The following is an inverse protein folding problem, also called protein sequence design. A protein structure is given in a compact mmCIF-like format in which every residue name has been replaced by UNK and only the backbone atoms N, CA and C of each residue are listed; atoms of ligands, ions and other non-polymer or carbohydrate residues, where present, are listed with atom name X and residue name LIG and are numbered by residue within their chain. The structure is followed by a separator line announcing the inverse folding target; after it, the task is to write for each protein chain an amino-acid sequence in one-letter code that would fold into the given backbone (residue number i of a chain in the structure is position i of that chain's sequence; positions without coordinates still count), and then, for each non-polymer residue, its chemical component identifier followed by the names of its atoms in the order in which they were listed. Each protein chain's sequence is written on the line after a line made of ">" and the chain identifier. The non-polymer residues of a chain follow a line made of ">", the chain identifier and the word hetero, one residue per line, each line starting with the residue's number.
data_IF_670735138814
#
_entry.id   IF_670735138814
#
_cell.length_a   1.000
_cell.length_b   1.000
_cell.length_c   1.000
_cell.angle_alpha   90.00
_cell.angle_beta   90.00
_cell.angle_gamma   90.00
#
_symmetry.space_group_name_H-M   'P 1'
#
loop_
_entity.id
_entity.type
_entity.pdbx_description
1 polymer ?
#
# COMPACT_ATOMS: atom_id res chain seq x y z
N UNK A 1 -42.86 31.17 98.96
CA UNK A 1 -42.86 31.79 97.72
C UNK A 1 -41.23 31.93 97.02
N UNK A 2 -39.85 31.24 97.05
CA UNK A 2 -40.37 30.45 95.74
C UNK A 2 -39.95 30.91 94.81
N UNK A 3 -39.20 31.05 93.66
CA UNK A 3 -37.94 30.07 93.18
C UNK A 3 -36.35 30.64 92.37
N UNK A 4 -35.46 29.80 93.10
CA UNK A 4 -34.35 29.52 91.30
C UNK A 4 -34.23 30.65 90.51
N UNK A 5 -32.87 30.28 91.15
CA UNK A 5 -31.76 31.16 90.47
C UNK A 5 -30.70 29.88 90.54
N UNK A 6 -30.93 29.21 89.06
CA UNK A 6 -29.75 28.30 89.09
C UNK A 6 -29.92 27.07 88.01
N UNK A 7 -30.27 27.95 86.68
CA UNK A 7 -29.99 27.01 85.55
C UNK A 7 -28.99 27.86 84.39
N UNK A 8 -27.75 27.75 84.42
CA UNK A 8 -27.10 28.30 83.23
C UNK A 8 -25.54 27.93 83.59
N UNK A 9 -25.65 26.71 84.06
CA UNK A 9 -23.42 26.08 83.90
C UNK A 9 -23.70 24.73 84.05
N UNK A 10 -24.07 23.76 83.19
CA UNK A 10 -23.94 22.62 83.13
C UNK A 10 -24.14 21.66 81.87
N UNK A 11 -23.67 22.26 80.92
CA UNK A 11 -24.30 21.74 79.03
C UNK A 11 -23.75 21.93 78.35
N UNK A 12 -22.07 22.89 78.56
CA UNK A 12 -21.03 22.87 77.59
C UNK A 12 -19.83 22.43 77.64
N UNK A 13 -19.43 21.31 78.63
CA UNK A 13 -18.40 20.72 78.68
C UNK A 13 -18.15 19.30 78.40
N UNK A 14 -19.31 18.61 77.26
CA UNK A 14 -18.97 17.05 77.07
C UNK A 14 -19.17 17.06 75.22
N UNK A 15 -18.99 18.17 74.42
CA UNK A 15 -19.05 18.28 73.23
C UNK A 15 -17.74 19.05 72.54
N UNK A 16 -16.73 18.92 73.23
CA UNK A 16 -15.16 19.36 72.96
C UNK A 16 -14.11 18.05 72.98
N UNK A 17 -14.73 16.97 72.80
CA UNK A 17 -13.18 16.25 72.26
C UNK A 17 -13.46 14.69 71.75
N UNK A 18 -13.91 14.60 70.19
CA UNK A 18 -13.76 13.95 69.56
C UNK A 18 -13.99 14.36 68.32
N UNK A 19 -13.07 14.54 67.46
CA UNK A 19 -12.49 14.75 65.83
C UNK A 19 -11.50 15.01 65.53
N UNK A 20 -10.39 15.12 66.14
CA UNK A 20 -9.13 15.28 65.35
C UNK A 20 -8.27 14.17 65.36
N UNK A 21 -8.87 13.39 65.05
CA UNK A 21 -7.91 11.78 65.04
C UNK A 21 -8.41 11.25 63.23
N UNK A 22 -9.44 12.30 62.44
CA UNK A 22 -9.75 11.45 61.20
C UNK A 22 -9.35 12.64 60.22
N UNK A 23 -9.04 13.53 60.25
CA UNK A 23 -8.60 14.55 59.39
C UNK A 23 -7.30 13.65 58.89
N UNK A 24 -6.33 13.38 59.56
CA UNK A 24 -5.12 13.17 58.93
C UNK A 24 -5.09 11.63 58.49
N UNK A 25 -6.16 10.82 58.81
CA UNK A 25 -6.42 9.43 58.38
C UNK A 25 -7.20 9.84 57.20
N UNK A 26 -7.77 10.67 56.83
CA UNK A 26 -9.04 10.59 55.24
C UNK A 26 -7.95 11.33 54.23
N UNK A 27 -6.63 12.13 54.95
CA UNK A 27 -5.57 12.82 53.85
C UNK A 27 -4.46 11.65 53.48
N UNK A 28 -4.21 10.38 54.51
CA UNK A 28 -3.46 9.62 53.97
C UNK A 28 -4.36 8.61 53.00
N UNK A 29 -5.41 8.40 53.37
CA UNK A 29 -6.39 7.36 52.56
C UNK A 29 -6.29 7.51 51.08
N UNK A 30 -6.54 9.48 51.21
CA UNK A 30 -6.56 10.12 49.55
C UNK A 30 -5.07 10.04 49.13
N UNK A 31 -3.95 10.11 49.85
CA UNK A 31 -2.95 9.99 48.90
C UNK A 31 -2.33 8.77 48.44
N UNK A 32 -2.70 7.57 49.23
CA UNK A 32 -2.46 6.28 49.04
C UNK A 32 -3.49 5.86 47.63
N UNK A 33 -4.51 6.94 47.49
CA UNK A 33 -5.49 6.12 46.49
C UNK A 33 -5.14 6.95 45.17
N UNK A 34 -4.44 7.82 45.26
CA UNK A 34 -3.85 8.77 44.17
C UNK A 34 -2.37 8.21 44.12
N UNK A 35 -1.51 7.57 45.00
CA UNK A 35 -0.18 6.65 44.60
C UNK A 35 -0.76 5.52 43.60
N UNK A 36 -1.93 4.78 44.28
CA UNK A 36 -2.19 3.43 43.07
C UNK A 36 -2.85 3.80 42.53
N UNK A 37 -3.89 4.93 42.28
CA UNK A 37 -4.69 5.04 40.40
C UNK A 37 -3.20 5.56 39.86
N UNK A 38 -2.15 6.20 40.39
CA UNK A 38 -0.80 7.06 39.26
C UNK A 38 0.26 5.92 39.01
N UNK A 39 -0.06 5.26 39.76
CA UNK A 39 0.97 3.36 39.42
C UNK A 39 0.23 2.83 38.65
N UNK A 40 -1.34 2.52 38.77
CA UNK A 40 -2.21 1.86 37.57
C UNK A 40 -1.58 2.82 36.37
N UNK A 41 -2.43 3.96 36.38
CA UNK A 41 -1.90 4.51 35.07
C UNK A 41 -0.32 4.56 34.55
N UNK A 42 0.55 4.68 34.77
CA UNK A 42 1.85 4.62 34.33
C UNK A 42 2.11 3.39 34.22
N UNK A 43 1.60 2.15 35.08
CA UNK A 43 2.13 0.71 34.48
C UNK A 43 1.64 0.42 33.35
N UNK A 44 0.06 1.16 33.06
CA UNK A 44 -0.51 0.63 31.64
C UNK A 44 0.02 1.78 30.42
N UNK A 45 0.42 2.93 30.64
CA UNK A 45 1.34 3.87 30.23
C UNK A 45 2.82 3.20 29.73
N UNK A 46 3.29 2.41 30.70
CA UNK A 46 4.97 2.15 30.26
C UNK A 46 4.92 1.05 29.67
N UNK A 47 3.48 -0.37 29.19
CA UNK A 47 3.57 -1.12 28.64
C UNK A 47 3.42 -1.00 27.26
N UNK A 48 4.72 -1.06 26.35
CA UNK A 48 4.93 -1.08 25.18
C UNK A 48 4.11 -2.01 24.42
N UNK A 49 3.56 -1.38 23.15
CA UNK A 49 1.86 -1.94 22.64
C UNK A 49 3.37 -3.29 22.10
N UNK A 50 1.98 -4.46 21.46
CA UNK A 50 2.19 -5.65 20.98
C UNK A 50 2.66 -5.31 19.50
N UNK A 51 2.10 -4.03 19.04
CA UNK A 51 2.50 -3.76 17.86
C UNK A 51 3.63 -3.19 17.61
N UNK A 52 4.27 -2.35 19.04
CA UNK A 52 5.57 -1.38 19.10
C UNK A 52 6.69 -2.61 19.02
N UNK A 53 6.53 -3.61 19.90
CA UNK A 53 7.28 -4.97 19.89
C UNK A 53 7.41 -5.84 18.62
N UNK A 54 6.60 -5.86 17.91
CA UNK A 54 6.67 -6.76 16.38
C UNK A 54 7.66 -5.58 15.48
N UNK A 55 7.47 -4.91 15.62
CA UNK A 55 7.93 -3.50 14.51
C UNK A 55 9.91 -3.26 15.16
N UNK A 56 9.96 -3.57 16.91
CA UNK A 56 11.18 -3.80 16.74
C UNK A 56 11.62 -5.24 16.42
N UNK A 57 11.08 -6.29 16.47
CA UNK A 57 11.88 -7.40 15.72
C UNK A 57 11.56 -7.25 14.72
N UNK A 58 10.65 -6.45 13.90
CA UNK A 58 10.99 -6.54 11.87
C UNK A 58 12.14 -5.38 11.81
N UNK A 59 12.54 -4.53 12.48
CA UNK A 59 13.75 -3.74 12.05
C UNK A 59 14.84 -5.08 12.14
N UNK A 60 15.09 -5.72 13.01
CA UNK A 60 15.89 -6.33 13.31
C UNK A 60 16.40 -7.97 12.52
N UNK A 61 14.64 -7.93 11.51
CA UNK A 61 14.55 -8.83 10.92
C UNK A 61 14.48 -10.01 10.88
N UNK A 62 14.16 -10.04 12.44
CA UNK A 62 13.40 -11.00 13.43
C UNK A 62 11.91 -11.67 13.03
N UNK A 63 11.79 -12.24 11.54
CA UNK A 63 10.29 -12.34 11.01
C UNK A 63 9.13 -12.91 12.09
N UNK A 64 9.84 -14.26 12.22
CA UNK A 64 9.17 -14.92 13.00
C UNK A 64 8.13 -14.42 14.50
N UNK A 65 9.42 -13.98 15.30
CA UNK A 65 8.84 -13.05 16.33
C UNK A 65 8.11 -12.14 16.57
N UNK A 66 8.17 -11.02 14.97
CA UNK A 66 7.62 -9.98 14.61
C UNK A 66 5.76 -10.41 13.78
N UNK A 67 6.17 -11.42 13.38
CA UNK A 67 4.65 -12.23 13.13
C UNK A 67 4.07 -12.66 14.78
N UNK A 68 4.47 -13.49 15.40
CA UNK A 68 4.14 -13.67 16.50
C UNK A 68 3.53 -12.08 17.43
N UNK A 69 4.02 -11.15 17.45
CA UNK A 69 3.76 -9.87 18.23
C UNK A 69 2.55 -9.73 17.33
N UNK A 70 2.58 -9.33 16.44
CA UNK A 70 1.56 -8.56 15.36
C UNK A 70 0.37 -9.52 15.52
N UNK A 71 0.47 -10.81 15.38
CA UNK A 71 -0.64 -11.94 15.93
C UNK A 71 -1.36 -11.55 17.06
N UNK A 72 -1.06 -10.88 18.14
CA UNK A 72 -1.59 -10.66 19.56
C UNK A 72 -2.34 -9.27 19.85
N UNK A 73 -2.19 -8.12 18.24
CA UNK A 73 -2.80 -7.22 18.35
C UNK A 73 -3.87 -7.46 17.97
N UNK A 74 -5.69 -6.88 18.91
CA UNK A 74 -6.53 -6.64 19.07
C UNK A 74 -6.86 -6.15 18.04
N UNK A 75 -8.28 -6.69 17.45
CA UNK A 75 -9.08 -6.16 16.30
C UNK A 75 -9.88 -4.95 17.03
N UNK A 76 -9.60 -4.56 17.92
CA UNK A 76 -10.25 -2.98 18.30
C UNK A 76 -9.12 -2.05 18.48
N UNK A 77 -8.18 -2.69 18.32
CA UNK A 77 -6.77 -1.58 18.34
C UNK A 77 -6.96 -1.27 17.17
N UNK A 78 -6.70 0.41 17.25
CA UNK A 78 -6.20 1.22 16.07
C UNK A 78 -5.44 0.85 15.17
N UNK A 79 -4.10 0.50 15.94
CA UNK A 79 -2.91 -0.25 15.22
C UNK A 79 -2.58 -1.83 13.84
N UNK A 80 -4.20 -1.99 14.40
CA UNK A 80 -4.85 -3.92 14.28
C UNK A 80 -4.88 -3.70 12.37
N UNK A 81 -4.88 -2.74 11.73
CA UNK A 81 -4.65 -2.77 10.11
C UNK A 81 -3.18 -2.99 9.59
N UNK A 82 -2.65 -1.56 10.53
CA UNK A 82 -1.33 -1.68 10.57
C UNK A 82 -0.43 -2.71 10.74
N UNK A 83 -0.91 -3.54 11.98
CA UNK A 83 -0.27 -5.22 12.00
C UNK A 83 -0.30 -6.34 10.79
N UNK A 84 -1.54 -5.83 10.95
CA UNK A 84 -2.40 -7.13 9.41
C UNK A 84 -1.42 -7.10 8.47
N UNK A 85 -1.10 -5.79 8.01
CA UNK A 85 -0.70 -5.07 6.87
C UNK A 85 0.54 -5.53 6.79
N UNK A 86 2.11 -5.77 8.19
CA UNK A 86 3.07 -6.22 8.48
C UNK A 86 3.11 -7.55 8.29
N UNK A 87 1.86 -8.27 8.71
CA UNK A 87 1.62 -9.64 8.58
C UNK A 87 1.60 -10.41 7.17
N UNK A 88 0.87 -9.74 6.36
CA UNK A 88 0.98 -10.02 4.97
C UNK A 88 2.18 -9.44 4.39
N UNK A 89 3.19 -8.56 4.73
CA UNK A 89 4.04 -8.08 4.08
C UNK A 89 5.23 -9.73 4.18
N UNK A 90 5.63 -9.68 5.65
CA UNK A 90 6.53 -10.87 6.09
C UNK A 90 6.00 -11.94 5.00
N UNK A 91 4.47 -12.47 5.20
CA UNK A 91 4.34 -14.06 4.45
C UNK A 91 4.83 -13.33 3.26
N UNK A 92 4.24 -12.46 2.36
CA UNK A 92 4.35 -12.33 1.23
C UNK A 92 6.24 -12.52 1.06
N UNK A 93 7.07 -11.70 1.76
CA UNK A 93 8.38 -11.81 1.78
C UNK A 93 9.11 -13.30 1.83
N UNK A 94 8.57 -13.89 2.58
CA UNK A 94 8.97 -15.49 2.90
C UNK A 94 8.23 -16.44 1.42
N UNK A 95 6.91 -15.95 0.88
CA UNK A 95 6.55 -17.07 0.11
C UNK A 95 7.24 -16.56 -1.42
N UNK A 96 7.79 -15.19 -1.83
CA UNK A 96 8.65 -14.81 -2.40
C UNK A 96 10.10 -15.28 -2.73
N UNK A 97 10.52 -15.86 -1.40
CA UNK A 97 12.24 -16.12 -1.40
C UNK A 97 11.92 -17.36 -1.51
N UNK A 98 10.80 -17.96 -1.13
CA UNK A 98 10.71 -19.27 -1.05
C UNK A 98 10.31 -19.99 -2.69
N UNK A 99 10.28 -18.83 -3.71
CA UNK A 99 9.96 -19.05 -4.70
C UNK A 99 8.66 -19.44 -5.19
N UNK A 100 7.37 -19.31 -4.03
CA UNK A 100 6.22 -19.78 -4.41
C UNK A 100 5.40 -18.29 -4.72
N UNK A 101 5.55 -18.02 -5.97
CA UNK A 101 5.12 -16.43 -6.85
C UNK A 101 3.29 -16.82 -6.25
N UNK A 102 2.73 -17.77 -6.62
CA UNK A 102 0.99 -17.41 -6.66
C UNK A 102 0.95 -17.12 -5.06
N UNK A 103 1.53 -17.68 -4.00
CA UNK A 103 1.36 -17.41 -2.60
C UNK A 103 1.74 -15.94 -2.10
N UNK A 104 3.20 -15.33 -3.21
CA UNK A 104 3.51 -14.41 -2.62
C UNK A 104 2.35 -13.19 -3.47
N UNK A 105 2.06 -13.35 -4.37
CA UNK A 105 1.07 -12.29 -4.92
C UNK A 105 -0.40 -12.26 -4.08
N UNK A 106 -0.83 -13.12 -2.96
CA UNK A 106 -1.85 -13.10 -2.07
C UNK A 106 -1.65 -12.28 -1.37
N UNK A 107 -0.40 -12.54 -0.37
CA UNK A 107 -0.03 -11.96 0.50
C UNK A 107 0.45 -10.61 0.13
N UNK A 108 1.12 -10.43 -0.66
CA UNK A 108 1.29 -8.77 -1.37
C UNK A 108 0.69 -8.10 -1.40
N UNK A 109 -0.41 -8.53 -2.45
CA UNK A 109 -1.74 -8.11 -3.27
C UNK A 109 -1.99 -6.63 -1.85
N UNK A 110 -2.17 -7.31 -0.39
CA UNK A 110 -2.87 -6.95 0.86
C UNK A 110 -1.94 -6.04 1.52
N UNK A 111 -1.21 -6.01 1.41
CA UNK A 111 0.04 -4.63 1.98
C UNK A 111 -0.68 -3.53 1.87
N UNK A 112 -1.14 -2.51 2.50
CA UNK A 112 -2.02 -1.46 3.01
C UNK A 112 -1.38 -0.48 2.62
N UNK A 113 -1.81 0.62 1.26
CA UNK A 113 -0.68 1.76 0.61
C UNK A 113 -0.30 2.72 1.70
N UNK A 114 -0.81 2.92 2.51
CA UNK A 114 0.11 4.08 4.07
C UNK A 114 0.85 2.84 4.35
N UNK A 115 1.36 1.72 4.90
CA UNK A 115 1.90 1.10 5.24
C UNK A 115 3.52 1.40 4.32
N UNK A 116 4.52 1.49 5.36
CA UNK A 116 6.14 2.22 4.82
C UNK A 116 6.63 0.54 3.72
N UNK A 117 6.07 -0.60 4.06
CA UNK A 117 6.89 -1.84 3.12
C UNK A 117 5.63 -2.44 1.85
N UNK A 118 5.20 -0.67 1.43
CA UNK A 118 4.16 -1.04 0.24
C UNK A 118 4.76 -0.99 -0.88
N UNK A 119 5.85 0.04 -0.92
CA UNK A 119 6.62 -0.12 -2.15
C UNK A 119 7.64 -1.06 -2.37
N UNK A 120 8.27 -1.75 -1.39
CA UNK A 120 9.15 -3.38 -1.11
C UNK A 120 7.53 -3.90 -2.14
N UNK A 121 6.56 -4.45 -1.45
CA UNK A 121 5.75 -5.37 -2.17
C UNK A 121 5.38 -5.12 -3.28
N UNK A 122 5.03 -3.76 -3.99
CA UNK A 122 4.93 -3.67 -5.62
C UNK A 122 5.89 -4.06 -6.18
N UNK A 123 7.34 -3.93 -5.69
CA UNK A 123 8.48 -4.33 -6.85
C UNK A 123 8.80 -5.60 -6.63
N UNK A 124 8.11 -6.30 -5.37
CA UNK A 124 8.09 -7.75 -5.58
C UNK A 124 7.27 -8.47 -6.47
N UNK A 125 5.72 -7.71 -6.53
CA UNK A 125 4.80 -8.20 -7.25
C UNK A 125 5.42 -7.97 -8.88
N UNK A 126 5.84 -6.71 -9.22
CA UNK A 126 6.42 -6.38 -10.56
C UNK A 126 7.35 -7.51 -11.07
N UNK A 127 8.53 -8.13 -10.11
CA UNK A 127 9.35 -8.68 -10.27
C UNK A 127 8.69 -10.54 -10.58
N UNK A 128 7.56 -10.78 -9.72
CA UNK A 128 7.06 -12.18 -9.70
C UNK A 128 5.81 -11.68 -11.52
N UNK A 129 5.74 -10.86 -11.75
CA UNK A 129 4.94 -10.86 -13.09
C UNK A 129 5.75 -10.69 -14.06
N UNK A 130 7.26 -10.24 -13.86
CA UNK A 130 8.37 -10.29 -14.95
C UNK A 130 8.84 -11.92 -14.89
N UNK A 131 9.06 -12.43 -13.99
CA UNK A 131 9.14 -14.21 -14.17
C UNK A 131 8.18 -14.95 -14.56
N UNK A 132 7.09 -14.24 -14.33
CA UNK A 132 6.11 -15.42 -15.03
C UNK A 132 5.93 -14.64 -16.91
N UNK A 133 5.80 -13.64 -17.10
CA UNK A 133 6.34 -13.24 -18.31
C UNK A 133 7.45 -13.97 -19.53
N UNK A 134 8.48 -14.15 -18.57
CA UNK A 134 9.80 -14.51 -18.62
C UNK A 134 9.54 -15.85 -19.36
N UNK A 135 9.01 -16.66 -17.98
CA UNK A 135 8.72 -17.94 -18.03
C UNK A 135 7.86 -18.38 -19.26
N UNK A 136 6.81 -17.92 -19.56
CA UNK A 136 5.67 -18.04 -20.78
C UNK A 136 6.43 -18.09 -22.17
N UNK A 137 7.19 -16.76 -22.17
CA UNK A 137 8.04 -16.25 -23.41
C UNK A 137 9.00 -17.64 -23.69
N UNK A 138 9.70 -18.16 -22.96
CA UNK A 138 10.36 -19.14 -22.47
C UNK A 138 9.84 -20.63 -22.98
N UNK A 139 9.04 -20.74 -22.27
CA UNK A 139 8.15 -22.37 -22.74
C UNK A 139 7.18 -21.88 -24.15
N UNK A 140 7.01 -21.04 -24.71
CA UNK A 140 6.82 -20.54 -26.49
C UNK A 140 7.84 -20.83 -27.14
N UNK A 141 9.31 -20.45 -26.83
CA UNK A 141 10.40 -20.15 -27.70
C UNK A 141 10.49 -22.24 -27.34
N UNK A 142 10.44 -22.75 -26.58
CA UNK A 142 10.83 -23.88 -26.49
C UNK A 142 10.02 -24.89 -27.16
N UNK A 143 8.74 -24.54 -26.81
CA UNK A 143 7.72 -25.20 -28.29
C UNK A 143 8.00 -24.73 -29.96
N UNK A 144 8.49 -23.72 -29.57
CA UNK A 144 8.99 -23.25 -31.10
C UNK A 144 9.91 -23.97 -31.69
N UNK A 145 11.04 -24.36 -30.90
CA UNK A 145 11.98 -24.96 -30.94
C UNK A 145 11.88 -26.62 -31.45
N UNK A 146 10.82 -27.16 -30.56
CA UNK A 146 10.79 -28.43 -31.10
C UNK A 146 9.77 -28.70 -32.47
N UNK A 147 9.01 -27.36 -32.38
CA UNK A 147 8.67 -27.83 -34.02
C UNK A 147 9.25 -27.99 -35.26
N UNK A 148 10.62 -27.37 -35.22
CA UNK A 148 11.47 -26.74 -36.65
C UNK A 148 10.96 -27.75 -37.68
N UNK A 149 10.60 -29.01 -37.44
CA UNK A 149 10.47 -29.74 -38.97
C UNK A 149 9.15 -30.33 -39.23
N UNK A 150 8.45 -29.61 -38.88
CA UNK A 150 6.97 -29.78 -39.14
C UNK A 150 6.36 -28.38 -39.30
N UNK A 151 6.06 -27.82 -40.48
CA UNK A 151 5.30 -26.88 -41.05
C UNK A 151 3.94 -27.18 -40.69
N UNK A 152 3.15 -27.42 -39.64
CA UNK A 152 1.86 -28.31 -39.59
C UNK A 152 0.39 -27.56 -38.92
N UNK A 153 -0.04 -26.08 -39.73
CA UNK A 153 -0.88 -25.57 -38.87
C UNK A 153 -1.93 -26.62 -38.86
N UNK A 154 -2.26 -26.53 -37.18
CA UNK A 154 -3.29 -27.16 -36.38
C UNK A 154 -3.98 -26.47 -35.26
N UNK A 155 -4.72 -25.95 -35.87
CA UNK A 155 -6.30 -25.89 -35.36
C UNK A 155 -6.41 -26.27 -33.89
N UNK A 156 -6.35 -25.12 -33.01
CA UNK A 156 -7.32 -24.89 -32.18
C UNK A 156 -8.76 -24.73 -32.58
N UNK A 157 -9.34 -25.50 -32.62
CA UNK A 157 -11.12 -25.37 -32.68
C UNK A 157 -11.18 -25.17 -31.29
N UNK A 158 -11.69 -24.01 -31.14
CA UNK A 158 -12.77 -23.82 -29.43
C UNK A 158 -13.94 -24.11 -29.96
N UNK A 159 -14.39 -24.98 -29.90
CA UNK A 159 -16.18 -25.04 -29.72
C UNK A 159 -16.79 -24.81 -28.84
N UNK A 160 -17.15 -23.33 -29.51
CA UNK A 160 -18.88 -22.95 -28.29
C UNK A 160 -20.02 -22.99 -29.46
N UNK A 161 -20.80 -23.37 -28.78
CA UNK A 161 -22.67 -23.22 -29.44
C UNK A 161 -22.48 -23.49 -31.34
N UNK A 162 -22.17 -24.44 -31.49
CA UNK A 162 -22.38 -25.39 -32.54
C UNK A 162 -22.46 -24.79 -34.03
N UNK A 163 -22.34 -23.92 -33.99
CA UNK A 163 -21.52 -22.96 -35.45
C UNK A 163 -20.65 -22.65 -35.80
N UNK A 164 -19.92 -23.58 -37.02
CA UNK A 164 -18.69 -23.43 -37.20
C UNK A 164 -18.73 -21.69 -37.59
N UNK A 165 -17.97 -20.72 -36.76
CA UNK A 165 -17.38 -19.91 -37.37
C UNK A 165 -16.25 -19.93 -38.54
N UNK A 166 -15.89 -18.82 -39.46
CA UNK A 166 -15.13 -18.89 -40.27
C UNK A 166 -14.05 -18.84 -39.89
N UNK A 167 -12.66 -19.51 -40.20
CA UNK A 167 -10.90 -18.85 -39.84
C UNK A 167 -10.74 -17.94 -39.83
N UNK A 168 -10.76 -17.58 -38.29
CA UNK A 168 -10.23 -15.94 -37.97
C UNK A 168 -8.97 -15.85 -38.61
N UNK A 169 -9.17 -15.07 -39.88
CA UNK A 169 -8.03 -14.62 -40.32
C UNK A 169 -6.84 -14.36 -39.67
N UNK A 170 -5.43 -15.25 -40.01
CA UNK A 170 -4.10 -15.21 -39.51
C UNK A 170 -3.59 -14.14 -38.68
N UNK A 171 -4.09 -12.75 -39.79
CA UNK A 171 -3.38 -11.28 -39.72
C UNK A 171 -4.24 -11.19 -38.36
N UNK A 172 -5.14 -11.74 -38.00
CA UNK A 172 -6.26 -10.72 -37.06
C UNK A 172 -5.44 -11.92 -35.43
N UNK A 173 -5.40 -12.42 -35.84
CA UNK A 173 -4.42 -13.29 -33.93
C UNK A 173 -3.30 -12.72 -34.18
N UNK A 174 -2.38 -12.62 -35.36
CA UNK A 174 -0.97 -12.02 -35.07
C UNK A 174 -1.37 -10.33 -34.80
N UNK A 175 -1.83 -9.63 -34.79
CA UNK A 175 -2.44 -8.59 -34.45
C UNK A 175 -2.63 -8.57 -32.67
N UNK A 176 -3.87 -9.33 -32.73
CA UNK A 176 -3.98 -9.56 -30.75
C UNK A 176 -2.84 -9.54 -30.00
N UNK A 177 -2.00 -10.51 -30.61
CA UNK A 177 -0.83 -10.83 -29.76
C UNK A 177 0.15 -9.81 -30.22
N UNK A 178 0.50 -8.57 -31.32
CA UNK A 178 1.37 -7.85 -30.96
C UNK A 178 0.37 -6.47 -30.25
N UNK A 179 -1.40 -6.49 -29.71
CA UNK A 179 -1.54 -5.82 -29.23
C UNK A 179 -1.25 -5.96 -27.50
N UNK A 180 -1.37 -7.74 -26.98
CA UNK A 180 -1.12 -8.22 -25.62
C UNK A 180 0.65 -7.92 -25.31
N UNK A 181 1.12 -7.61 -26.37
CA UNK A 181 2.65 -7.70 -25.73
C UNK A 181 2.77 -6.29 -26.18
N UNK A 182 2.31 -5.51 -26.60
CA UNK A 182 2.32 -3.58 -26.64
C UNK A 182 1.64 -3.35 -24.98
N UNK A 183 0.64 -3.98 -25.07
CA UNK A 183 -0.13 -3.90 -23.63
C UNK A 183 0.78 -4.06 -22.29
N UNK A 184 1.63 -5.23 -22.56
CA UNK A 184 2.05 -6.09 -21.19
C UNK A 184 3.27 -4.52 -20.51
N UNK A 185 4.25 -4.52 -22.07
CA UNK A 185 5.21 -3.72 -21.60
C UNK A 185 4.85 -2.05 -21.17
N UNK A 186 3.58 -1.61 -22.13
CA UNK A 186 3.15 -0.35 -21.21
C UNK A 186 2.90 -0.43 -20.01
N UNK A 187 1.99 -1.60 -19.49
CA UNK A 187 1.83 -1.32 -17.84
C UNK A 187 3.20 -1.73 -17.34
N UNK A 188 3.91 -2.46 -17.36
CA UNK A 188 5.19 -2.42 -16.62
C UNK A 188 5.71 -0.89 -16.99
N UNK A 189 6.29 0.05 -17.73
CA UNK A 189 6.56 1.08 -17.99
C UNK A 189 5.52 2.09 -17.33
N UNK A 190 4.41 1.97 -17.02
CA UNK A 190 3.03 2.91 -14.98
C UNK A 190 3.41 2.38 -14.39
N UNK A 191 3.48 1.00 -14.44
CA UNK A 191 3.95 0.68 -12.91
C UNK A 191 5.38 1.54 -11.86
N UNK A 192 6.44 1.02 -13.04
CA UNK A 192 7.55 2.01 -12.75
C UNK A 192 7.74 3.52 -12.70
N UNK A 193 6.45 3.84 -13.83
CA UNK A 193 6.71 5.24 -13.70
C UNK A 193 5.93 5.84 -12.35
N UNK A 194 4.89 5.21 -11.72
CA UNK A 194 4.17 4.83 -10.26
C UNK A 194 4.94 5.46 -9.36
N UNK A 195 5.57 4.41 -9.32
CA UNK A 195 6.92 4.03 -8.11
C UNK A 195 7.24 5.09 -8.00
N UNK A 196 8.42 5.51 -8.80
CA UNK A 196 9.48 6.68 -9.23
C UNK A 196 8.80 8.09 -8.63
N UNK A 197 7.28 7.82 -9.75
CA UNK A 197 6.56 9.25 -8.62
C UNK A 197 6.49 9.39 -7.56
N UNK A 198 5.55 8.24 -6.92
CA UNK A 198 5.33 8.38 -5.68
C UNK A 198 6.93 8.68 -4.47
N UNK A 199 8.13 8.20 -4.73
CA UNK A 199 9.34 8.07 -3.91
C UNK A 199 9.23 9.85 -4.38
N UNK A 200 9.55 10.38 -5.52
CA UNK A 200 9.65 11.68 -6.14
C UNK A 200 8.66 13.05 -5.07
N UNK A 201 7.62 12.58 -4.84
CA UNK A 201 7.06 13.28 -4.11
C UNK A 201 7.09 13.45 -2.55
N UNK A 202 7.78 12.46 -2.03
CA UNK A 202 7.95 12.74 -0.34
C UNK A 202 9.56 12.54 -0.05
N UNK A 203 10.32 12.54 -1.66
CA UNK A 203 12.02 12.61 -1.18
C UNK A 203 12.40 14.25 -1.00
N UNK A 204 13.45 14.21 -0.02
CA UNK A 204 14.38 15.48 0.09
C UNK A 204 14.40 16.49 -1.35
N UNK A 205 14.13 17.71 -1.37
CA UNK A 205 14.43 18.35 -2.42
C UNK A 205 15.66 18.16 -3.55
N UNK A 206 17.04 18.27 -2.70
CA UNK A 206 17.83 18.04 -3.49
C UNK A 206 18.10 16.56 -4.33
N UNK A 207 17.52 15.44 -3.76
CA UNK A 207 17.22 14.48 -4.31
C UNK A 207 16.07 14.34 -5.77
N UNK A 208 14.90 15.32 -5.52
CA UNK A 208 13.69 15.55 -6.55
C UNK A 208 14.10 15.78 -8.02
N UNK A 209 15.27 16.06 -8.57
CA UNK A 209 15.55 16.73 -9.45
C UNK A 209 16.32 15.06 -10.38
N UNK A 210 16.71 13.96 -9.86
CA UNK A 210 17.04 12.80 -9.86
C UNK A 210 15.67 12.09 -10.13
N UNK A 211 15.16 12.18 -9.46
CA UNK A 211 13.39 11.66 -9.83
C UNK A 211 13.14 11.97 -10.71
N UNK A 212 12.77 13.14 -11.00
CA UNK A 212 12.23 13.65 -12.48
C UNK A 212 12.97 13.56 -13.63
N UNK A 213 14.73 13.39 -13.24
CA UNK A 213 15.30 12.97 -14.53
C UNK A 213 14.47 11.27 -14.97
N UNK A 214 14.45 10.47 -13.98
CA UNK A 214 13.90 8.89 -13.91
C UNK A 214 12.67 8.85 -14.61
N UNK A 215 11.81 9.65 -14.48
CA UNK A 215 10.68 9.92 -14.56
C UNK A 215 10.21 10.28 -15.99
N UNK A 216 11.27 11.14 -16.63
CA UNK A 216 11.40 11.69 -18.18
C UNK A 216 11.96 10.70 -19.24
N UNK A 217 12.85 9.55 -18.60
CA UNK A 217 13.48 8.47 -19.20
C UNK A 217 12.20 7.48 -18.86
N UNK A 218 11.52 7.39 -18.10
CA UNK A 218 10.52 6.36 -18.49
C UNK A 218 9.43 6.84 -19.34
N UNK A 219 8.80 8.03 -19.12
CA UNK A 219 8.27 8.89 -20.49
C UNK A 219 8.55 8.68 -21.89
N UNK A 220 9.88 8.82 -22.04
CA UNK A 220 10.47 8.21 -23.11
C UNK A 220 10.21 7.10 -23.60
N UNK A 221 10.82 6.35 -22.93
CA UNK A 221 10.86 5.01 -23.28
C UNK A 221 9.74 4.34 -23.63
N UNK A 222 8.63 4.61 -22.69
CA UNK A 222 7.10 4.47 -22.94
C UNK A 222 6.64 4.88 -24.52
N UNK A 223 6.99 6.14 -24.47
CA UNK A 223 6.67 7.01 -25.90
C UNK A 223 7.16 6.37 -27.12
N UNK A 224 8.99 6.15 -26.62
CA UNK A 224 9.05 5.27 -28.09
C UNK A 224 8.73 3.34 -27.98
N UNK A 225 7.63 3.12 -27.55
CA UNK A 225 7.37 1.68 -27.82
C UNK A 225 6.32 1.63 -28.89
N UNK A 226 6.53 0.93 -29.85
CA UNK A 226 6.63 0.75 -31.44
C UNK A 226 5.02 0.04 -30.94
N UNK A 227 3.90 0.63 -31.34
CA UNK A 227 3.04 -0.98 -32.00
C UNK A 227 2.75 -0.83 -33.41
N UNK A 228 2.82 -1.67 -33.71
CA UNK A 228 3.01 -2.34 -35.12
C UNK A 228 2.70 -3.49 -35.59
N UNK A 229 0.86 -3.43 -35.09
CA UNK A 229 -0.49 -4.17 -35.61
C UNK A 229 -0.72 -3.56 -36.99
N UNK A 230 -1.36 -4.58 -37.66
CA UNK A 230 -1.62 -3.79 -39.27
C UNK A 230 -2.82 -3.31 -39.02
N UNK A 231 -3.83 -3.98 -38.41
CA UNK A 231 -4.97 -3.24 -37.58
C UNK A 231 -4.88 -3.08 -36.72
N UNK A 232 -4.74 -1.17 -36.43
CA UNK A 232 -4.14 -0.71 -35.09
C UNK A 232 -5.65 -0.42 -33.77
N UNK A 233 -5.59 -1.53 -32.92
CA UNK A 233 -6.53 -1.40 -32.12
C UNK A 233 -7.42 0.24 -31.37
N UNK A 234 -7.63 1.10 -31.27
CA UNK A 234 -8.38 2.34 -31.27
C UNK A 234 -8.11 2.52 -29.46
N UNK A 235 -8.51 1.38 -29.11
CA UNK A 235 -8.69 1.34 -27.20
C UNK A 235 -7.12 1.52 -26.74
N UNK A 236 -6.14 0.90 -27.33
CA UNK A 236 -4.45 0.80 -27.18
C UNK A 236 -4.29 2.14 -27.56
N UNK A 237 -4.39 2.61 -28.77
CA UNK A 237 -4.14 4.40 -29.42
C UNK A 237 -4.44 4.91 -27.75
N UNK A 238 -5.50 4.95 -27.47
CA UNK A 238 -6.42 5.80 -26.50
C UNK A 238 -5.75 5.13 -25.10
N UNK A 239 -5.23 4.15 -24.57
CA UNK A 239 -4.32 3.77 -23.57
C UNK A 239 -3.21 4.91 -23.85
N UNK A 240 -2.41 4.32 -24.52
CA UNK A 240 -1.15 5.54 -25.04
C UNK A 240 -1.33 6.68 -24.97
N UNK A 241 -2.29 6.80 -25.29
CA UNK A 241 -2.42 8.99 -25.38
C UNK A 241 -2.50 8.85 -23.70
N UNK A 242 -3.54 8.84 -22.88
CA UNK A 242 -3.66 8.46 -21.75
C UNK A 242 -2.99 8.71 -20.97
N UNK A 243 -1.31 7.35 -20.61
CA UNK A 243 -0.55 7.19 -20.40
C UNK A 243 0.34 8.53 -20.38
N UNK A 244 1.12 9.01 -21.72
CA UNK A 244 1.72 9.76 -22.03
C UNK A 244 0.75 11.02 -21.28
N UNK A 245 -0.28 10.97 -21.37
CA UNK A 245 -0.44 12.80 -20.41
C UNK A 245 -0.37 12.69 -19.29
N UNK A 246 -0.73 11.42 -18.80
CA UNK A 246 -0.54 10.89 -16.97
C UNK A 246 0.59 11.27 -16.96
N UNK A 247 1.64 10.53 -17.38
CA UNK A 247 3.09 10.99 -17.18
C UNK A 247 3.83 12.27 -16.97
N UNK A 248 3.20 12.81 -18.14
CA UNK A 248 3.50 14.03 -18.22
C UNK A 248 3.24 15.30 -17.56
N UNK A 249 2.04 15.37 -16.96
CA UNK A 249 1.34 15.80 -15.64
C UNK A 249 1.56 15.70 -13.87
N UNK A 250 2.31 13.95 -14.39
CA UNK A 250 3.23 13.84 -12.99
C UNK A 250 4.63 14.92 -13.10
N UNK A 251 5.30 14.53 -14.11
CA UNK A 251 6.69 15.57 -14.30
C UNK A 251 6.71 16.89 -14.22
N UNK A 252 5.82 17.49 -14.84
CA UNK A 252 5.02 18.54 -14.74
C UNK A 252 4.84 19.09 -12.85
N UNK A 253 4.36 18.56 -12.34
CA UNK A 253 3.87 18.43 -10.47
C UNK A 253 5.20 18.60 -9.99
N UNK A 254 6.06 17.24 -10.15
CA UNK A 254 7.78 17.56 -9.42
C UNK A 254 8.42 18.42 -9.63
N UNK A 255 8.49 19.17 -10.84
CA UNK A 255 8.93 20.01 -11.64
C UNK A 255 8.82 21.26 -10.62
N UNK A 256 7.33 21.33 -10.28
CA UNK A 256 6.79 22.83 -9.86
C UNK A 256 7.49 22.23 -8.26
N UNK A 257 7.57 21.47 -7.81
CA UNK A 257 7.59 21.10 -6.36
C UNK A 257 9.37 21.49 -6.10
N UNK A 258 9.53 21.11 -7.15
CA UNK A 258 11.28 21.75 -7.29
C UNK A 258 11.54 23.04 -7.09
N UNK A 259 10.63 23.67 -8.55
CA UNK A 259 10.59 24.98 -8.47
C UNK A 259 10.57 25.78 -6.92
N UNK A 260 9.26 25.48 -6.25
CA UNK A 260 8.41 26.11 -5.14
C UNK A 260 9.72 26.04 -4.19
N UNK A 261 11.21 25.01 -3.87
CA UNK A 261 11.74 24.19 -3.34
C UNK A 261 10.97 23.75 -1.99
N UNK A 262 9.88 22.93 -2.05
CA UNK A 262 9.02 22.38 -1.20
C UNK A 262 9.48 21.17 -1.87
N UNK A 263 9.35 20.54 -0.22
CA UNK A 263 9.50 18.96 0.18
C UNK A 263 8.19 18.52 0.06
N UNK A 264 7.13 18.84 0.20
CA UNK A 264 5.73 18.29 0.85
C UNK A 264 4.98 19.65 -0.08
N UNK A 265 3.82 18.37 -0.45
CA UNK A 265 2.59 19.07 -1.34
C UNK A 265 2.38 20.80 -0.40
N UNK A 266 2.23 21.87 -1.27
CA UNK A 266 1.58 22.53 -0.26
C UNK A 266 0.18 23.20 -1.15
N UNK A 267 -0.29 23.98 -0.67
CA UNK A 267 -1.57 24.44 -1.09
C UNK A 267 -1.61 24.93 -2.76
N UNK A 268 -0.47 25.37 -2.78
CA UNK A 268 -0.29 25.89 -4.73
C UNK A 268 0.12 24.98 -5.99
N UNK A 269 0.28 23.63 -5.09
CA UNK A 269 0.11 22.61 -5.85
C UNK A 269 -0.41 21.65 -6.29
N UNK A 270 -1.49 22.03 -6.27
CA UNK A 270 -3.03 21.02 -6.20
C UNK A 270 -3.36 20.86 -7.99
N UNK A 271 -3.60 21.54 -8.76
CA UNK A 271 -3.95 21.64 -9.97
C UNK A 271 -3.94 20.37 -11.27
N UNK A 272 -2.29 20.41 -10.97
CA UNK A 272 -1.49 19.36 -11.46
C UNK A 272 -1.32 17.86 -11.49
N UNK A 273 -1.47 17.67 -9.80
CA UNK A 273 -1.48 16.62 -9.50
C UNK A 273 -2.51 15.75 -9.69
N UNK A 274 -3.95 16.98 -9.04
CA UNK A 274 -5.34 16.54 -9.39
C UNK A 274 -5.55 15.54 -10.56
N UNK A 275 -5.30 16.30 -11.67
CA UNK A 275 -5.63 16.09 -12.85
C UNK A 275 -4.53 14.83 -13.18
N UNK A 276 -3.22 14.98 -12.66
CA UNK A 276 -2.45 13.50 -12.75
C UNK A 276 -3.34 12.60 -11.94
N UNK A 277 -3.87 12.66 -10.75
CA UNK A 277 -4.66 11.77 -10.52
C UNK A 277 -6.13 10.83 -10.96
N UNK A 278 -6.54 12.51 -11.67
CA UNK A 278 -7.79 11.70 -12.54
C UNK A 278 -7.43 10.95 -13.73
N UNK A 279 -6.10 11.40 -14.55
CA UNK A 279 -5.99 10.66 -15.46
C UNK A 279 -5.21 9.30 -15.17
N UNK A 280 -4.87 9.03 -14.19
CA UNK A 280 -4.01 7.91 -13.52
C UNK A 280 -5.20 7.00 -13.34
N UNK A 281 -6.71 7.59 -13.16
CA UNK A 281 -7.66 6.23 -12.59
C UNK A 281 -8.29 6.12 -14.45
N UNK A 282 -8.40 6.96 -15.21
CA UNK A 282 -8.65 7.06 -16.45
C UNK A 282 -8.16 5.91 -17.24
N UNK A 283 -6.45 5.88 -16.94
CA UNK A 283 -5.42 5.01 -17.32
C UNK A 283 -5.49 3.44 -16.94
N UNK A 284 -6.11 3.59 -15.56
CA UNK A 284 -5.74 1.95 -15.00
C UNK A 284 -7.24 1.35 -15.68
N UNK A 285 -8.98 2.66 -15.61
CA UNK A 285 -10.09 1.67 -16.14
C UNK A 285 -9.95 1.71 -18.05
N UNK A 286 -9.33 2.30 -18.47
CA UNK A 286 -8.76 2.09 -19.92
C UNK A 286 -7.97 0.52 -20.22
N UNK A 287 -7.02 0.33 -19.53
CA UNK A 287 -5.90 -0.41 -19.48
C UNK A 287 -6.56 -2.07 -19.31
N UNK A 288 -7.74 -1.34 -18.06
CA UNK A 288 -8.72 -3.07 -17.58
C UNK A 288 -9.58 -3.26 -18.95
N UNK A 289 -10.15 -1.97 -19.84
CA UNK A 289 -11.09 -2.48 -20.60
C UNK A 289 -10.36 -2.75 -21.60
N UNK A 290 -9.11 -2.32 -22.37
CA UNK A 290 -8.78 -2.97 -23.31
C UNK A 290 -7.68 -4.72 -22.86
N UNK A 291 -7.33 -4.64 -22.01
CA UNK A 291 -6.93 -6.25 -21.43
C UNK A 291 -8.26 -7.36 -21.55
N UNK A 292 -9.29 -6.74 -21.42
CA UNK A 292 -11.06 -7.79 -21.76
C UNK A 292 -11.30 -7.82 -23.19
N UNK A 293 -11.10 -6.97 -24.02
CA UNK A 293 -10.96 -7.37 -25.39
C UNK A 293 -9.93 -7.92 -26.02
N UNK A 294 -8.97 -8.11 -25.68
CA UNK A 294 -8.15 -9.22 -26.32
C UNK A 294 -7.94 -10.78 -25.30
#
# INVERSE_FOLDING_TARGET
>A
MDNSNTQNKFSDDLNRKKNKSFVPLAIVSFFLLFLVTGAVLWYVYARESDYEKGMNYLKDKQYTEALIEFQKVNPSNKDFNNAQSKIHYINGLRSYNEGNNPEAIVYLSKVISNDEYYHDAQLMLEKIDDINLGGNLQAQIDSLKKNKDTVIVQKQTVIKNGKAEEPVNPQIQADIELSRDYISRLSSSISRFEGVYQSARTAPLDTKSDYNKSMESLDKESNNLKYSAGNKDEGVLELRRLTSQWMDKRISFVRQLISERSVSETNLSRPTKEEGDRLYSSVISQLNKVKKRI
#
